data_IF_892530231586
#
_entry.id   IF_892530231586
#
_cell.length_a   1.000
_cell.length_b   1.000
_cell.length_c   1.000
_cell.angle_alpha   90.00
_cell.angle_beta   90.00
_cell.angle_gamma   90.00
#
_symmetry.space_group_name_H-M   'P 1'
#
loop_
_entity.id
_entity.type
_entity.pdbx_description
1 polymer ?
#
# COMPACT_ATOMS: atom_id res chain seq x y z
N UNK A 1 -42.54 -4.77 -50.67
CA UNK A 1 -44.35 -4.92 -50.75
C UNK A 1 -44.23 -4.65 -48.88
N UNK A 2 -44.31 -3.44 -48.85
CA UNK A 2 -45.68 -2.90 -48.76
C UNK A 2 -45.82 -2.73 -47.10
N UNK A 3 -45.61 -1.71 -46.34
CA UNK A 3 -46.71 -0.31 -45.88
C UNK A 3 -47.29 -0.99 -44.62
N UNK A 4 -47.28 0.06 -43.58
CA UNK A 4 -47.52 0.99 -43.04
C UNK A 4 -47.70 1.32 -41.94
N UNK A 5 -47.83 2.75 -41.64
CA UNK A 5 -48.11 4.13 -41.32
C UNK A 5 -49.22 3.99 -40.05
N UNK A 6 -48.66 4.80 -39.25
CA UNK A 6 -49.28 5.75 -38.91
C UNK A 6 -49.88 5.79 -37.42
N UNK A 7 -50.38 6.90 -36.58
CA UNK A 7 -50.24 8.55 -36.22
C UNK A 7 -50.61 8.43 -35.02
N UNK A 8 -49.80 9.23 -33.95
CA UNK A 8 -50.20 11.00 -33.98
C UNK A 8 -51.10 10.66 -32.46
N UNK A 9 -51.34 11.41 -31.35
CA UNK A 9 -51.80 12.87 -30.58
C UNK A 9 -51.25 13.22 -30.00
N UNK A 10 -50.30 14.13 -28.99
CA UNK A 10 -50.74 15.55 -28.87
C UNK A 10 -51.75 15.69 -27.67
N UNK A 11 -51.23 16.32 -26.68
CA UNK A 11 -51.91 17.47 -26.07
C UNK A 11 -52.26 17.20 -24.59
N UNK A 12 -52.40 18.58 -24.24
CA UNK A 12 -51.52 19.16 -22.22
C UNK A 12 -52.93 19.04 -21.95
N UNK A 13 -52.55 19.27 -20.27
CA UNK A 13 -53.97 19.42 -19.90
C UNK A 13 -53.19 20.53 -18.42
N UNK A 14 -53.78 21.96 -18.39
CA UNK A 14 -53.26 22.90 -17.61
C UNK A 14 -54.07 22.80 -16.26
N UNK A 15 -53.30 23.87 -14.93
CA UNK A 15 -53.90 24.27 -14.10
C UNK A 15 -55.22 24.46 -13.25
N UNK A 16 -55.19 23.91 -12.17
CA UNK A 16 -56.17 24.56 -11.44
C UNK A 16 -55.08 25.44 -10.02
N UNK A 17 -55.69 26.80 -9.87
CA UNK A 17 -55.47 27.00 -8.58
C UNK A 17 -56.85 26.96 -7.47
N UNK A 18 -56.48 27.19 -6.83
CA UNK A 18 -58.08 27.68 -5.56
C UNK A 18 -56.91 27.91 -4.00
N UNK A 19 -57.00 28.62 -3.06
CA UNK A 19 -57.96 29.61 -3.40
C UNK A 19 -57.97 30.24 -2.05
N UNK A 20 -57.66 31.17 -0.74
CA UNK A 20 -58.24 31.88 -0.21
C UNK A 20 -57.80 31.61 1.44
N UNK A 21 -57.03 32.40 2.32
CA UNK A 21 -57.74 32.95 3.04
C UNK A 21 -57.19 32.40 4.73
N UNK A 22 -55.85 33.33 5.01
CA UNK A 22 -55.68 34.74 5.78
C UNK A 22 -56.16 34.23 6.93
N UNK A 23 -55.50 34.76 8.12
CA UNK A 23 -55.46 35.44 9.44
C UNK A 23 -54.11 36.13 9.81
N UNK A 24 -54.14 37.31 10.02
CA UNK A 24 -53.17 38.09 10.61
C UNK A 24 -52.91 38.04 11.94
N UNK A 25 -51.94 37.67 12.49
CA UNK A 25 -50.48 37.75 13.83
C UNK A 25 -50.08 39.25 14.24
N UNK A 26 -50.06 40.24 14.46
CA UNK A 26 -49.09 41.36 14.29
C UNK A 26 -48.19 41.31 15.68
N UNK A 27 -47.11 41.00 16.00
CA UNK A 27 -46.45 40.87 17.00
C UNK A 27 -45.22 42.23 16.61
N UNK A 28 -44.78 43.01 17.41
CA UNK A 28 -43.79 43.67 17.50
C UNK A 28 -42.43 44.03 17.26
N UNK A 29 -42.07 44.88 16.75
CA UNK A 29 -40.34 44.75 15.91
C UNK A 29 -39.74 45.50 17.59
N UNK A 30 -38.66 44.32 18.05
CA UNK A 30 -37.76 44.52 18.80
C UNK A 30 -36.54 44.71 18.00
N UNK A 31 -36.54 46.63 17.94
CA UNK A 31 -35.34 47.06 18.11
C UNK A 31 -34.59 47.38 18.89
N UNK A 32 -33.28 46.40 19.04
CA UNK A 32 -32.16 46.42 19.73
C UNK A 32 -31.18 44.88 20.11
N UNK A 33 -30.39 44.47 18.94
CA UNK A 33 -29.64 43.66 19.14
C UNK A 33 -28.26 43.96 17.83
N UNK A 34 -27.27 43.88 18.41
CA UNK A 34 -26.00 44.57 17.68
C UNK A 34 -25.56 43.75 16.59
N UNK A 35 -25.53 44.03 15.57
CA UNK A 35 -25.04 43.18 14.26
C UNK A 35 -23.41 42.32 14.45
N UNK A 36 -23.49 41.24 13.92
CA UNK A 36 -22.29 40.75 14.06
C UNK A 36 -21.14 41.20 13.39
N UNK A 37 -20.24 41.09 13.08
CA UNK A 37 -18.94 41.74 12.34
C UNK A 37 -19.13 40.66 11.13
N UNK A 38 -19.04 41.72 10.08
CA UNK A 38 -18.77 40.98 8.87
C UNK A 38 -17.01 40.58 8.80
N UNK A 39 -16.73 39.44 8.71
CA UNK A 39 -15.62 39.32 8.68
C UNK A 39 -15.44 38.15 8.56
N UNK A 40 -16.72 36.59 8.60
CA UNK A 40 -16.28 35.47 8.82
C UNK A 40 -16.46 34.99 7.00
N UNK A 41 -15.93 35.27 5.93
CA UNK A 41 -16.03 34.81 4.59
C UNK A 41 -14.58 34.24 4.35
N UNK A 42 -13.74 34.70 4.59
CA UNK A 42 -12.31 34.49 4.19
C UNK A 42 -11.33 33.09 4.74
N UNK A 43 -12.28 32.78 6.42
CA UNK A 43 -11.16 31.77 6.76
C UNK A 43 -11.35 30.26 6.23
N UNK A 44 -12.48 30.10 5.20
CA UNK A 44 -12.98 29.05 4.99
C UNK A 44 -12.67 28.64 3.44
N UNK A 45 -12.27 29.76 2.76
CA UNK A 45 -11.32 29.98 1.44
C UNK A 45 -9.96 29.52 1.59
N UNK A 46 -9.82 29.95 2.37
CA UNK A 46 -7.82 29.69 2.76
C UNK A 46 -7.64 28.09 3.63
N UNK A 47 -8.84 27.40 4.25
CA UNK A 47 -8.48 26.24 4.52
C UNK A 47 -8.42 25.47 3.14
N UNK A 48 -9.08 25.78 1.91
CA UNK A 48 -9.44 24.80 1.20
C UNK A 48 -8.27 24.56 -0.34
N UNK A 49 -7.13 25.44 0.53
CA UNK A 49 -6.01 25.51 -0.72
C UNK A 49 -4.75 25.09 -0.02
N UNK A 50 -4.87 24.87 1.19
CA UNK A 50 -4.00 24.06 1.83
C UNK A 50 -3.28 22.59 1.35
N UNK A 51 -2.64 22.40 0.49
CA UNK A 51 -2.24 20.97 -0.13
C UNK A 51 -2.18 20.43 1.11
N UNK A 52 -2.61 19.34 1.08
CA UNK A 52 -2.35 18.09 1.65
C UNK A 52 -1.27 17.37 1.54
N UNK A 53 0.33 17.39 1.86
CA UNK A 53 1.42 17.33 1.61
C UNK A 53 1.82 15.94 2.35
N UNK A 54 1.23 15.50 3.40
CA UNK A 54 2.05 14.71 4.17
C UNK A 54 1.33 13.30 4.10
N UNK A 55 0.39 12.96 3.21
CA UNK A 55 0.47 11.51 2.67
C UNK A 55 0.64 10.99 1.53
N UNK A 56 1.23 11.24 0.39
CA UNK A 56 1.52 11.21 -0.56
C UNK A 56 2.97 10.03 -0.57
N UNK A 57 4.39 10.02 0.12
CA UNK A 57 4.72 9.12 0.18
C UNK A 57 5.63 7.96 0.41
N UNK A 58 3.89 7.78 1.35
CA UNK A 58 4.10 6.64 1.96
C UNK A 58 3.04 5.40 1.98
N UNK A 59 2.38 5.57 1.06
CA UNK A 59 1.12 4.75 0.51
C UNK A 59 1.83 3.25 0.88
N UNK A 60 2.37 2.26 1.54
CA UNK A 60 2.44 1.19 1.23
C UNK A 60 1.97 -0.12 2.03
N UNK A 61 0.89 0.17 2.73
CA UNK A 61 -0.38 -0.35 3.40
C UNK A 61 -1.41 0.50 3.66
N UNK A 62 -2.40 -0.37 3.52
CA UNK A 62 -3.61 0.41 4.22
C UNK A 62 -3.81 1.16 6.03
N UNK A 63 -3.37 2.15 6.51
CA UNK A 63 -3.09 2.43 7.51
C UNK A 63 -4.26 3.70 7.76
N UNK A 64 -5.55 3.23 8.69
CA UNK A 64 -6.16 4.69 8.78
C UNK A 64 -5.69 5.52 9.97
N UNK A 65 -5.88 6.80 9.35
CA UNK A 65 -5.51 7.79 10.32
C UNK A 65 -6.38 8.01 11.86
N UNK A 66 -5.17 7.28 12.77
CA UNK A 66 -6.13 7.60 14.09
C UNK A 66 -7.15 8.60 14.67
N UNK A 67 -8.23 8.41 15.16
CA UNK A 67 -8.89 8.76 15.40
C UNK A 67 -8.59 9.55 16.89
N UNK A 68 -9.02 10.73 17.45
CA UNK A 68 -8.90 11.45 18.49
C UNK A 68 -9.54 11.38 19.36
N UNK A 69 -9.45 10.36 20.08
CA UNK A 69 -10.26 9.56 21.48
C UNK A 69 -9.05 8.85 22.21
N UNK A 70 -8.22 9.13 22.47
CA UNK A 70 -7.21 9.25 24.09
C UNK A 70 -6.75 10.02 24.62
N UNK A 71 -7.73 10.87 25.13
CA UNK A 71 -7.51 11.99 26.28
C UNK A 71 -7.42 11.33 27.59
N UNK A 72 -6.35 10.26 27.88
CA UNK A 72 -6.67 9.67 29.33
C UNK A 72 -4.95 9.23 29.18
N UNK A 73 -4.34 8.95 28.34
CA UNK A 73 -3.12 8.05 28.57
C UNK A 73 -1.86 8.71 28.93
N UNK A 74 -1.18 8.17 29.94
CA UNK A 74 -0.15 8.74 30.18
C UNK A 74 0.97 8.97 29.50
N UNK A 75 1.89 10.66 29.31
CA UNK A 75 2.65 10.90 28.36
C UNK A 75 3.51 8.83 28.54
N UNK A 76 4.58 8.54 29.40
CA UNK A 76 4.45 7.38 29.26
C UNK A 76 4.14 6.20 28.62
N UNK A 77 2.69 6.33 28.79
CA UNK A 77 2.13 4.96 27.79
C UNK A 77 2.07 4.81 26.26
N UNK A 78 2.11 6.54 26.08
CA UNK A 78 1.66 6.93 24.77
C UNK A 78 3.00 6.67 24.25
N UNK A 79 4.88 7.13 24.75
CA UNK A 79 5.57 7.02 24.43
C UNK A 79 6.09 5.62 24.31
N UNK A 80 5.75 4.46 25.62
CA UNK A 80 5.55 2.91 25.36
C UNK A 80 5.13 2.73 24.00
N UNK A 81 3.64 2.75 23.77
CA UNK A 81 3.10 2.13 22.72
C UNK A 81 3.72 2.39 21.47
N UNK A 82 3.99 3.91 21.37
CA UNK A 82 5.49 4.28 19.77
C UNK A 82 6.39 3.44 19.64
N UNK A 83 6.91 2.85 20.64
CA UNK A 83 8.28 2.10 20.98
C UNK A 83 8.03 1.00 20.60
N UNK A 84 6.80 0.31 20.81
CA UNK A 84 6.39 -1.04 20.52
C UNK A 84 5.91 -0.91 18.92
N UNK A 85 5.29 -0.21 18.96
CA UNK A 85 4.78 0.30 17.16
C UNK A 85 5.80 0.53 16.42
N UNK A 86 7.19 1.04 17.08
CA UNK A 86 8.77 0.85 15.80
C UNK A 86 9.12 -0.35 16.16
N UNK A 87 8.74 -1.13 17.12
CA UNK A 87 9.60 -2.68 16.90
C UNK A 87 9.02 -3.27 16.19
N UNK A 88 7.24 -3.39 16.23
CA UNK A 88 6.68 -4.37 15.48
C UNK A 88 7.00 -4.32 14.09
N UNK A 89 7.20 -2.95 13.47
CA UNK A 89 7.30 -2.11 12.05
C UNK A 89 9.17 -2.97 11.74
N UNK A 90 9.64 -2.42 12.33
CA UNK A 90 11.10 -3.05 12.21
C UNK A 90 11.61 -4.55 11.71
N UNK A 91 10.44 -5.80 12.94
CA UNK A 91 10.00 -6.52 12.87
C UNK A 91 10.14 -6.89 11.68
N UNK A 92 9.01 -6.48 11.52
CA UNK A 92 7.95 -7.01 9.72
C UNK A 92 9.04 -6.54 8.62
N UNK A 93 9.95 -5.58 8.72
CA UNK A 93 11.21 -5.10 7.61
C UNK A 93 11.95 -6.00 7.77
N UNK A 94 12.57 -6.38 9.00
CA UNK A 94 13.75 -7.37 9.11
C UNK A 94 13.24 -8.47 8.68
N UNK A 95 11.92 -9.44 8.68
CA UNK A 95 11.47 -10.91 8.69
C UNK A 95 11.36 -10.20 6.77
N UNK A 96 11.01 -9.25 6.22
CA UNK A 96 10.65 -9.18 4.79
C UNK A 96 12.47 -9.21 4.31
N UNK A 97 13.26 -8.64 5.02
CA UNK A 97 14.51 -8.09 4.23
C UNK A 97 15.30 -10.03 4.33
N UNK A 98 15.15 -11.13 5.09
CA UNK A 98 15.82 -12.47 5.36
C UNK A 98 15.16 -13.17 4.05
N UNK A 99 13.72 -12.69 3.83
CA UNK A 99 12.91 -13.73 3.05
C UNK A 99 13.82 -14.39 1.72
N UNK A 100 14.70 -14.03 1.44
CA UNK A 100 15.47 -14.14 0.55
C UNK A 100 16.13 -15.59 1.14
N UNK A 101 16.75 -15.74 1.84
CA UNK A 101 17.56 -16.49 2.57
C UNK A 101 16.78 -17.77 3.08
N UNK A 102 15.27 -17.96 2.93
CA UNK A 102 14.13 -18.53 3.70
C UNK A 102 13.77 -19.18 2.70
N UNK A 103 13.62 -18.45 1.18
CA UNK A 103 13.17 -18.69 0.27
C UNK A 103 14.25 -19.89 -0.24
N UNK A 104 15.43 -19.81 -0.49
CA UNK A 104 16.55 -20.63 -1.17
C UNK A 104 16.55 -21.58 0.20
N UNK A 105 16.30 -22.18 1.31
CA UNK A 105 16.43 -22.86 1.99
C UNK A 105 15.04 -24.20 1.43
N UNK A 106 14.88 -23.51 0.92
CA UNK A 106 12.78 -24.06 -0.09
C UNK A 106 13.93 -25.14 -1.00
N UNK A 107 15.12 -24.61 -1.21
CA UNK A 107 15.37 -25.98 -2.20
C UNK A 107 15.35 -27.58 -2.27
N UNK A 108 14.74 -28.59 -2.74
CA UNK A 108 14.84 -28.29 -4.85
C UNK A 108 13.32 -27.21 -4.98
N UNK A 109 12.54 -27.04 -4.17
CA UNK A 109 11.58 -26.30 -4.63
C UNK A 109 11.32 -25.44 -5.67
N UNK A 110 10.80 -25.12 -6.91
CA UNK A 110 11.02 -24.05 -7.71
C UNK A 110 10.02 -23.15 -7.72
N UNK A 111 10.40 -22.32 -7.83
CA UNK A 111 9.60 -20.71 -7.61
C UNK A 111 7.90 -20.64 -7.91
N UNK A 112 7.58 -21.44 -8.64
CA UNK A 112 5.78 -21.60 -9.41
C UNK A 112 5.06 -22.36 -8.25
N UNK A 113 5.96 -23.79 -7.50
CA UNK A 113 5.73 -24.46 -6.46
C UNK A 113 5.28 -23.40 -5.04
N UNK A 114 6.60 -23.03 -5.02
CA UNK A 114 6.76 -21.69 -3.82
C UNK A 114 5.67 -20.89 -3.73
N UNK A 115 5.49 -20.31 -4.57
CA UNK A 115 4.07 -19.35 -4.75
C UNK A 115 2.57 -20.19 -4.33
N UNK A 116 2.47 -21.09 -4.92
CA UNK A 116 1.08 -21.70 -4.94
C UNK A 116 1.33 -22.71 -3.26
N UNK A 117 2.12 -23.30 -2.99
CA UNK A 117 1.72 -23.37 -1.53
C UNK A 117 2.23 -22.15 -0.82
N UNK A 118 2.27 -20.94 -0.78
CA UNK A 118 2.56 -20.16 0.11
C UNK A 118 1.43 -19.33 -0.02
N UNK A 119 0.18 -19.08 -0.94
CA UNK A 119 -0.90 -18.42 -1.49
C UNK A 119 -1.98 -19.40 -0.56
N UNK A 120 -1.81 -21.01 -0.80
CA UNK A 120 -3.02 -21.41 0.28
C UNK A 120 -2.60 -21.49 1.28
N UNK A 121 -1.21 -21.91 1.55
CA UNK A 121 -1.39 -21.84 3.41
C UNK A 121 -1.20 -20.32 3.87
N UNK A 122 -0.91 -19.71 3.33
CA UNK A 122 -1.55 -17.94 4.00
C UNK A 122 -3.16 -17.91 3.89
N UNK A 123 -3.85 -18.65 3.13
CA UNK A 123 -5.28 -18.69 3.24
C UNK A 123 -5.93 -19.70 4.21
N UNK A 124 -5.33 -20.58 4.27
CA UNK A 124 -5.04 -21.27 6.11
C UNK A 124 -4.93 -20.70 6.91
N UNK A 125 -3.75 -20.00 7.04
CA UNK A 125 -3.43 -19.49 8.24
C UNK A 125 -4.17 -18.26 8.57
N UNK A 126 -4.76 -17.48 7.49
CA UNK A 126 -5.65 -16.52 7.71
C UNK A 126 -7.00 -16.98 8.15
N UNK A 127 -7.34 -18.18 7.56
CA UNK A 127 -9.02 -18.56 8.14
C UNK A 127 -8.80 -18.85 8.92
N UNK A 128 -7.73 -19.50 9.85
CA UNK A 128 -7.25 -19.63 11.30
C UNK A 128 -7.60 -18.76 12.45
N UNK A 129 -6.91 -17.50 11.57
CA UNK A 129 -7.00 -16.34 12.50
C UNK A 129 -8.20 -15.74 12.40
N UNK A 130 -8.65 -15.38 11.36
CA UNK A 130 -10.73 -14.95 10.87
C UNK A 130 -11.08 -15.49 12.39
N UNK A 131 -11.35 -17.37 12.45
CA UNK A 131 -11.82 -18.16 13.10
C UNK A 131 -11.03 -17.74 14.71
N UNK A 132 -10.28 -17.75 15.00
CA UNK A 132 -10.19 -17.51 16.61
C UNK A 132 -9.92 -16.04 17.00
N UNK A 133 -10.40 -15.15 15.98
CA UNK A 133 -10.52 -13.67 16.67
C UNK A 133 -11.84 -13.61 16.24
N UNK A 134 -12.66 -14.49 15.71
CA UNK A 134 -14.16 -14.22 15.29
C UNK A 134 -14.19 -12.78 14.50
N UNK A 135 -13.63 -12.79 13.91
CA UNK A 135 -13.83 -11.56 12.48
C UNK A 135 -14.27 -12.00 11.77
N UNK A 136 -14.66 -13.12 10.83
CA UNK A 136 -15.34 -13.61 9.81
C UNK A 136 -16.74 -12.37 9.29
N UNK A 137 -17.10 -11.99 10.21
CA UNK A 137 -18.55 -11.30 10.02
C UNK A 137 -18.05 -9.51 8.91
N UNK A 138 -17.00 -9.40 9.73
CA UNK A 138 -16.03 -8.11 8.96
C UNK A 138 -15.74 -8.92 7.19
N UNK A 139 -15.24 -9.68 7.33
CA UNK A 139 -14.48 -10.10 5.92
C UNK A 139 -16.19 -10.76 5.37
N UNK A 140 -17.38 -11.38 5.95
CA UNK A 140 -18.56 -11.19 5.00
C UNK A 140 -18.81 -9.65 4.41
N UNK A 141 -19.32 -8.77 5.30
CA UNK A 141 -19.23 -7.56 5.11
C UNK A 141 -18.77 -7.33 4.10
N UNK A 142 -17.20 -7.03 3.77
CA UNK A 142 -16.52 -6.80 2.49
C UNK A 142 -17.04 -7.66 0.93
N UNK A 143 -17.36 -8.75 1.43
CA UNK A 143 -18.11 -9.66 0.28
C UNK A 143 -19.02 -9.58 -0.09
N UNK A 144 -19.73 -8.55 0.02
CA UNK A 144 -21.01 -8.24 0.03
C UNK A 144 -21.35 -6.61 -0.99
N UNK A 145 -20.02 -6.19 -0.53
CA UNK A 145 -19.74 -4.55 -1.58
C UNK A 145 -18.81 -5.09 -3.27
N UNK A 146 -19.54 -5.32 -3.63
CA UNK A 146 -18.93 -5.61 -4.88
C UNK A 146 -17.76 -4.81 -5.31
N UNK A 147 -17.72 -3.61 -5.11
CA UNK A 147 -16.50 -2.49 -5.39
C UNK A 147 -15.05 -2.86 -4.85
N UNK A 148 -15.76 -3.27 -3.63
CA UNK A 148 -14.47 -3.57 -2.40
C UNK A 148 -13.76 -5.00 -2.97
N UNK A 149 -14.70 -5.80 -3.55
CA UNK A 149 -14.19 -6.91 -4.23
C UNK A 149 -13.60 -7.17 -5.33
N UNK A 150 -13.93 -6.27 -6.02
CA UNK A 150 -13.18 -6.05 -7.33
C UNK A 150 -11.78 -5.38 -7.08
N UNK A 151 -11.37 -4.42 -6.15
CA UNK A 151 -10.71 -3.81 -5.63
C UNK A 151 -9.70 -5.14 -4.89
N UNK A 152 -9.92 -5.98 -3.84
CA UNK A 152 -9.00 -6.71 -3.86
C UNK A 152 -8.80 -7.96 -4.44
N UNK A 153 -9.31 -8.04 -5.64
CA UNK A 153 -9.26 -9.07 -7.05
C UNK A 153 -8.30 -8.41 -7.27
N UNK A 154 -7.87 -7.09 -7.75
CA UNK A 154 -6.91 -6.41 -8.35
C UNK A 154 -5.48 -6.35 -7.45
N UNK A 155 -6.16 -5.86 -6.01
CA UNK A 155 -5.06 -6.31 -5.13
C UNK A 155 -4.39 -7.79 -5.30
N UNK A 156 -5.16 -8.27 -5.44
CA UNK A 156 -4.52 -10.14 -5.11
C UNK A 156 -3.59 -10.40 -6.41
N UNK A 157 -4.27 -10.23 -7.78
CA UNK A 157 -2.92 -10.00 -8.63
C UNK A 157 -2.11 -9.39 -8.82
N UNK A 158 -2.11 -7.88 -8.16
CA UNK A 158 -0.69 -7.53 -8.46
C UNK A 158 0.22 -7.68 -7.24
N UNK A 159 -0.29 -7.98 -6.05
CA UNK A 159 0.91 -8.71 -5.39
C UNK A 159 1.34 -10.06 -5.73
N UNK A 160 0.20 -11.15 -6.38
CA UNK A 160 0.48 -12.71 -7.16
C UNK A 160 2.26 -12.08 -8.09
N UNK A 161 1.51 -11.18 -9.10
CA UNK A 161 2.84 -10.72 -9.97
C UNK A 161 4.03 -9.88 -9.19
N UNK A 162 3.93 -9.52 -7.89
CA UNK A 162 5.02 -9.33 -7.08
C UNK A 162 5.50 -10.36 -6.71
N UNK A 163 5.06 -11.09 -6.07
CA UNK A 163 5.66 -12.56 -5.19
C UNK A 163 6.14 -13.48 -6.28
N UNK A 164 5.95 -13.52 -7.75
CA UNK A 164 6.52 -14.34 -8.25
C UNK A 164 7.30 -13.91 -8.82
N UNK A 165 7.39 -12.55 -9.24
CA UNK A 165 8.71 -12.02 -10.07
C UNK A 165 9.63 -11.84 -8.84
N UNK A 166 9.50 -12.09 -7.12
CA UNK A 166 10.42 -11.99 -6.47
C UNK A 166 10.81 -13.56 -6.27
N UNK A 167 10.22 -14.83 -5.60
CA UNK A 167 10.42 -15.90 -6.21
C UNK A 167 11.77 -16.30 -7.06
N UNK A 168 11.06 -15.56 -8.74
CA UNK A 168 11.89 -16.16 -9.85
C UNK A 168 13.26 -15.41 -9.26
N UNK A 169 13.63 -14.49 -8.91
CA UNK A 169 14.79 -13.42 -8.88
C UNK A 169 15.60 -13.91 -8.03
N UNK A 170 15.11 -14.00 -6.70
CA UNK A 170 15.34 -15.25 -5.45
C UNK A 170 15.96 -16.09 -5.81
N UNK A 171 15.31 -17.34 -6.57
CA UNK A 171 16.24 -18.40 -6.93
C UNK A 171 16.87 -18.46 -8.00
N UNK A 172 17.01 -17.81 -8.94
CA UNK A 172 17.87 -17.63 -10.12
C UNK A 172 18.73 -16.87 -9.53
N UNK A 173 19.41 -16.26 -8.60
CA UNK A 173 20.43 -15.02 -8.26
C UNK A 173 20.26 -13.77 -8.98
N UNK A 174 19.53 -13.37 -8.82
CA UNK A 174 19.08 -11.94 -9.08
C UNK A 174 18.56 -11.23 -7.85
N UNK A 175 18.91 -11.71 -6.46
CA UNK A 175 18.79 -11.20 -5.18
C UNK A 175 18.71 -9.44 -4.81
N UNK A 176 19.89 -8.99 -5.50
CA UNK A 176 20.02 -7.29 -5.69
C UNK A 176 19.28 -6.51 -6.04
N UNK A 177 19.16 -7.43 -7.81
CA UNK A 177 18.08 -6.83 -8.61
C UNK A 177 16.31 -6.81 -7.59
N UNK A 178 15.61 -7.50 -6.77
CA UNK A 178 14.96 -6.88 -6.25
C UNK A 178 14.97 -6.27 -4.89
N UNK A 179 16.15 -5.94 -4.22
CA UNK A 179 16.45 -5.01 -3.49
C UNK A 179 16.67 -3.78 -3.97
N UNK A 180 17.25 -3.64 -5.50
CA UNK A 180 16.81 -2.53 -6.16
C UNK A 180 15.52 -2.07 -6.36
N UNK A 181 14.55 -2.81 -6.96
CA UNK A 181 12.97 -2.69 -7.41
C UNK A 181 12.46 -2.08 -6.01
N UNK A 182 12.71 -2.53 -4.54
CA UNK A 182 12.33 -2.32 -3.48
C UNK A 182 12.62 -0.45 -3.73
N UNK A 183 14.02 -0.17 -3.54
CA UNK A 183 14.45 0.88 -3.22
C UNK A 183 13.83 1.97 -4.46
N UNK A 184 13.34 1.67 -5.48
CA UNK A 184 13.13 2.36 -5.99
C UNK A 184 11.19 3.02 -5.93
N UNK A 185 10.67 1.47 -5.72
CA UNK A 185 9.40 1.99 -5.10
C UNK A 185 8.86 2.53 -4.36
N UNK A 186 9.26 3.60 -3.53
CA UNK A 186 9.39 4.96 -3.11
C UNK A 186 8.78 6.20 -4.20
N UNK A 187 9.70 6.32 -4.74
CA UNK A 187 10.43 7.37 -6.08
C UNK A 187 9.17 6.61 -6.94
N UNK A 188 8.64 5.52 -7.43
CA UNK A 188 8.10 5.01 -8.73
C UNK A 188 6.15 5.64 -7.42
N UNK A 189 6.46 5.43 -6.39
CA UNK A 189 4.98 5.47 -5.55
C UNK A 189 4.72 6.95 -5.78
N UNK A 190 5.57 8.15 -5.61
CA UNK A 190 5.55 10.29 -6.32
C UNK A 190 5.52 9.92 -7.23
N UNK A 191 5.58 8.88 -8.53
CA UNK A 191 5.55 9.26 -9.62
C UNK A 191 3.95 9.04 -10.36
N UNK A 192 3.65 7.47 -9.31
CA UNK A 192 2.34 7.46 -9.18
C UNK A 192 0.81 8.06 -9.14
N UNK A 193 1.39 8.86 -7.62
CA UNK A 193 0.83 9.90 -7.16
C UNK A 193 0.29 11.00 -8.09
N UNK A 194 1.72 11.36 -9.15
CA UNK A 194 1.34 12.32 -10.32
C UNK A 194 0.67 12.05 -11.43
N UNK A 195 0.75 11.13 -11.19
CA UNK A 195 0.28 10.47 -12.55
C UNK A 195 -1.48 10.04 -12.70
N UNK A 196 -1.34 9.38 -11.62
CA UNK A 196 -3.21 8.86 -11.39
C UNK A 196 -4.10 9.91 -9.83
N UNK A 197 -3.23 10.52 -9.14
CA UNK A 197 -3.46 11.72 -8.43
C UNK A 197 -3.48 12.90 -9.07
N UNK A 198 -3.19 13.18 -9.76
CA UNK A 198 -2.47 14.40 -10.51
C UNK A 198 -2.10 15.31 -9.28
N UNK A 199 -1.27 14.89 -8.55
CA UNK A 199 -0.37 15.87 -7.40
C UNK A 199 0.54 16.40 -8.16
N UNK A 200 0.66 17.89 -7.32
CA UNK A 200 1.79 18.62 -7.67
C UNK A 200 3.32 18.37 -7.25
N UNK A 201 3.91 17.72 -7.92
CA UNK A 201 5.52 17.59 -7.53
C UNK A 201 5.94 18.77 -6.85
N UNK A 202 6.59 19.16 -5.73
CA UNK A 202 8.08 20.10 -5.21
C UNK A 202 8.95 19.55 -6.28
N UNK A 203 9.87 20.82 -7.01
CA UNK A 203 11.31 20.44 -6.88
C UNK A 203 12.14 19.32 -6.71
N UNK A 204 12.10 19.27 -5.58
CA UNK A 204 12.68 18.39 -4.56
C UNK A 204 12.69 17.27 -5.14
N UNK A 205 11.39 16.69 -5.78
CA UNK A 205 11.07 15.67 -5.43
C UNK A 205 11.37 15.25 -7.80
N UNK A 206 11.15 17.05 -8.22
CA UNK A 206 11.05 16.37 -9.30
C UNK A 206 12.85 15.99 -9.78
N UNK A 207 13.46 16.76 -8.73
CA UNK A 207 14.99 15.89 -8.83
C UNK A 207 15.61 14.85 -8.73
N UNK A 208 14.70 14.62 -7.49
CA UNK A 208 14.66 13.09 -7.64
C UNK A 208 14.87 11.96 -8.18
N UNK A 209 13.54 12.37 -9.08
CA UNK A 209 12.73 11.46 -9.77
C UNK A 209 13.62 11.44 -11.48
N UNK A 210 14.22 12.55 -11.25
CA UNK A 210 15.44 12.87 -12.32
C UNK A 210 16.68 11.75 -12.15
N UNK A 211 17.20 12.06 -11.24
CA UNK A 211 18.44 10.90 -10.39
C UNK A 211 17.84 9.45 -10.38
N UNK A 212 16.76 9.29 -10.09
CA UNK A 212 16.26 7.44 -10.33
C UNK A 212 16.04 7.04 -11.57
N UNK A 213 15.71 8.45 -12.25
CA UNK A 213 16.12 7.57 -13.85
C UNK A 213 16.82 7.93 -14.44
N UNK A 214 18.13 8.60 -14.00
CA UNK A 214 19.67 8.54 -14.65
C UNK A 214 20.01 7.22 -14.20
N UNK A 215 19.59 6.97 -12.66
CA UNK A 215 20.03 5.29 -12.05
C UNK A 215 19.84 4.32 -12.87
N UNK A 216 18.64 4.35 -13.50
CA UNK A 216 17.82 3.20 -14.16
C UNK A 216 18.91 3.40 -15.58
N UNK A 217 18.62 4.76 -16.26
CA UNK A 217 19.70 4.74 -17.17
C UNK A 217 21.16 4.26 -17.81
N UNK A 218 21.99 4.65 -16.63
CA UNK A 218 23.26 3.95 -16.19
C UNK A 218 23.23 2.36 -16.01
N UNK A 219 22.38 1.97 -15.06
CA UNK A 219 22.35 0.29 -15.25
C UNK A 219 22.20 -0.21 -16.57
N UNK A 220 21.15 -0.04 -17.12
CA UNK A 220 20.97 -0.20 -18.68
C UNK A 220 21.73 -0.32 -19.51
N UNK A 221 22.47 0.55 -19.51
CA UNK A 221 23.52 1.50 -20.32
C UNK A 221 24.73 0.90 -20.33
N UNK A 222 25.33 0.54 -18.94
CA UNK A 222 26.30 -0.34 -18.74
C UNK A 222 26.11 -1.98 -18.48
N UNK A 223 25.24 -2.57 -18.03
CA UNK A 223 25.07 -3.64 -18.10
C UNK A 223 24.30 -4.63 -19.25
N UNK A 224 24.13 -3.96 -19.82
CA UNK A 224 23.35 -3.81 -21.45
C UNK A 224 22.15 -5.05 -21.16
N UNK A 225 21.73 -4.86 -20.07
CA UNK A 225 19.89 -5.60 -19.38
C UNK A 225 19.15 -4.90 -19.09
N UNK A 226 17.96 -4.56 -19.91
CA UNK A 226 17.21 -3.99 -19.40
C UNK A 226 16.53 -4.40 -17.49
N UNK A 227 16.58 -3.86 -16.50
CA UNK A 227 16.57 -4.46 -14.79
C UNK A 227 14.49 -4.56 -14.92
N UNK A 228 14.49 -5.49 -15.92
CA UNK A 228 12.67 -5.86 -15.85
C UNK A 228 12.30 -6.06 -14.62
N UNK A 229 13.12 -7.28 -13.55
CA UNK A 229 12.85 -7.54 -12.23
C UNK A 229 12.58 -6.38 -11.56
N UNK A 230 13.35 -5.46 -10.80
CA UNK A 230 13.38 -4.13 -10.30
C UNK A 230 11.98 -3.56 -10.92
N UNK A 231 11.85 -2.72 -12.29
CA UNK A 231 10.95 -2.25 -12.33
C UNK A 231 9.60 -3.04 -12.20
N UNK A 232 9.67 -4.31 -12.30
CA UNK A 232 8.39 -5.13 -12.16
C UNK A 232 7.97 -5.14 -10.91
N UNK A 233 9.08 -5.14 -9.91
CA UNK A 233 8.56 -5.08 -8.15
C UNK A 233 7.78 -3.93 -7.95
N UNK A 234 8.85 -2.95 -8.51
CA UNK A 234 8.52 -1.31 -8.10
C UNK A 234 6.99 -1.28 -8.48
N UNK A 235 6.69 -1.91 -10.16
CA UNK A 235 5.70 -1.20 -10.44
C UNK A 235 4.41 -2.39 -9.82
N UNK A 236 4.43 -3.41 -9.89
CA UNK A 236 3.66 -4.01 -9.07
C UNK A 236 3.19 -3.72 -7.74
N UNK A 237 4.28 -3.37 -6.68
CA UNK A 237 3.84 -3.31 -5.64
C UNK A 237 3.13 -1.80 -5.11
N UNK A 238 4.12 -0.71 -6.13
CA UNK A 238 3.80 0.82 -5.69
C UNK A 238 1.87 0.52 -6.48
N UNK A 239 1.67 -0.06 -7.44
CA UNK A 239 0.20 0.30 -7.85
C UNK A 239 -0.60 -0.70 -6.82
N UNK A 240 0.23 -1.81 -6.24
CA UNK A 240 -0.37 -2.80 -5.31
C UNK A 240 -1.37 -1.49 -3.42
N UNK A 241 -0.33 -0.89 -3.10
CA UNK A 241 0.15 0.19 -2.50
C UNK A 241 -1.53 1.24 -2.83
N UNK A 242 -1.36 1.55 -3.88
CA UNK A 242 -2.29 2.76 -4.85
C UNK A 242 -3.83 1.60 -4.02
N UNK A 243 -3.85 0.80 -4.45
CA UNK A 243 -5.14 -0.20 -4.51
C UNK A 243 -5.61 0.01 -2.95
N UNK A 244 -4.62 -0.68 -2.48
CA UNK A 244 -4.92 -0.42 -0.46
C UNK A 244 -5.26 0.54 0.04
N UNK A 245 -4.40 1.66 -0.61
CA UNK A 245 -4.91 2.83 -0.11
C UNK A 245 -6.29 3.50 -0.29
N UNK A 246 -6.78 2.72 -1.73
CA UNK A 246 -8.67 3.13 -1.76
C UNK A 246 -9.47 2.34 -0.99
N UNK A 247 -8.88 1.04 -0.63
CA UNK A 247 -9.71 0.03 0.12
C UNK A 247 -9.53 0.17 1.71
N UNK A 248 -8.05 0.56 2.44
CA UNK A 248 -7.83 0.78 3.98
C UNK A 248 -8.39 0.90 4.68
N UNK A 249 -9.19 2.12 5.04
CA UNK A 249 -10.16 2.09 5.61
C UNK A 249 -11.61 1.31 5.59
N UNK A 250 -11.98 0.44 4.95
CA UNK A 250 -12.84 -0.53 4.71
C UNK A 250 -12.47 -1.94 4.55
N UNK A 251 -10.99 -2.41 4.67
CA UNK A 251 -10.66 -3.41 4.64
C UNK A 251 -8.92 -3.58 5.52
N UNK A 252 -9.58 -4.49 6.66
CA UNK A 252 -8.65 -4.70 7.60
C UNK A 252 -7.25 -6.00 7.19
N UNK A 253 -6.18 -5.67 8.06
CA UNK A 253 -5.12 -7.11 7.28
C UNK A 253 -5.46 -8.10 6.38
N UNK A 254 -6.00 -8.54 7.49
CA UNK A 254 -5.86 -10.17 7.90
C UNK A 254 -7.23 -10.70 7.03
N UNK A 255 -8.43 -9.71 6.71
CA UNK A 255 -9.51 -9.59 5.71
C UNK A 255 -8.68 -9.66 4.63
N UNK A 256 -8.01 -8.56 4.27
CA UNK A 256 -7.67 -8.47 2.93
C UNK A 256 -6.50 -9.30 2.18
N UNK A 257 -5.86 -9.89 3.35
CA UNK A 257 -5.18 -10.83 2.68
C UNK A 257 -5.68 -12.27 2.47
N UNK A 258 -6.99 -12.49 3.19
CA UNK A 258 -7.34 -14.07 3.18
C UNK A 258 -8.71 -13.88 1.75
N UNK A 259 -8.92 -12.30 1.43
CA UNK A 259 -9.65 -12.19 -0.05
C UNK A 259 -8.49 -12.47 -1.18
N UNK A 260 -7.65 -11.43 -1.00
CA UNK A 260 -6.18 -11.61 -2.00
C UNK A 260 -5.89 -13.27 -1.89
N UNK A 261 -5.34 -13.86 -1.14
CA UNK A 261 -4.93 -15.33 -1.11
C UNK A 261 -6.65 -16.00 -2.04
N UNK A 262 -7.25 -15.81 -1.46
CA UNK A 262 -8.97 -16.53 -1.98
C UNK A 262 -8.86 -16.46 -2.98
N UNK A 263 -8.60 -15.36 -4.12
CA UNK A 263 -8.76 -14.61 -5.32
C UNK A 263 -7.86 -15.68 -6.15
N UNK A 264 -6.57 -15.29 -5.46
CA UNK A 264 -5.62 -16.46 -6.25
C UNK A 264 -5.26 -17.46 -6.24
N UNK A 265 -6.38 -18.65 -5.25
CA UNK A 265 -6.29 -20.07 -4.86
C UNK A 265 -6.51 -20.81 -6.07
N UNK A 266 -7.56 -20.13 -7.20
CA UNK A 266 -7.25 -21.00 -8.40
C UNK A 266 -6.08 -20.79 -9.42
N UNK A 267 -5.35 -19.95 -9.08
CA UNK A 267 -4.14 -20.05 -9.96
C UNK A 267 -2.84 -20.81 -9.30
N UNK A 268 -3.18 -20.78 -8.08
CA UNK A 268 -2.10 -21.52 -6.99
C UNK A 268 -2.46 -23.04 -7.38
N UNK A 269 -3.97 -23.60 -7.73
CA UNK A 269 -4.07 -24.58 -7.75
C UNK A 269 -3.61 -25.31 -9.33
N UNK A 270 -3.84 -24.08 -10.13
CA UNK A 270 -3.09 -24.58 -11.64
C UNK A 270 -1.81 -24.73 -11.71
N UNK A 271 -1.02 -23.71 -11.18
CA UNK A 271 0.62 -24.13 -10.72
C UNK A 271 0.44 -25.54 -9.99
N UNK A 272 0.27 -25.56 -9.00
CA UNK A 272 0.57 -27.02 -8.45
C UNK A 272 0.30 -28.18 -9.02
N UNK A 273 -0.67 -28.21 -10.35
CA UNK A 273 -1.20 -28.98 -11.07
C UNK A 273 -0.22 -29.13 -12.35
N UNK A 274 0.02 -28.22 -12.45
CA UNK A 274 1.26 -28.07 -13.72
C UNK A 274 2.31 -28.46 -13.24
N UNK A 275 2.80 -28.22 -12.56
CA UNK A 275 4.25 -28.54 -11.56
C UNK A 275 4.31 -29.63 -11.38
N UNK A 276 2.84 -30.48 -11.00
CA UNK A 276 2.90 -31.97 -10.33
C UNK A 276 3.08 -32.95 -11.66
N UNK A 277 2.47 -32.43 -12.71
CA UNK A 277 2.96 -33.04 -13.98
C UNK A 277 3.74 -33.17 -14.71
N UNK A 278 4.58 -31.83 -14.66
CA UNK A 278 5.89 -31.63 -15.25
C UNK A 278 7.39 -31.91 -14.39
N UNK A 279 7.67 -31.98 -13.49
CA UNK A 279 8.22 -31.95 -12.60
C UNK A 279 8.21 -32.74 -11.66
N UNK A 280 6.89 -32.77 -10.80
CA UNK A 280 6.83 -33.63 -9.78
C UNK A 280 6.37 -32.74 -8.85
N UNK A 281 5.76 -32.30 -7.43
CA UNK A 281 5.83 -31.94 -5.85
C UNK A 281 7.11 -32.13 -5.27
N UNK A 282 7.59 -31.14 -4.60
CA UNK A 282 8.27 -31.67 -3.68
C UNK A 282 7.85 -31.85 -2.19
N UNK A 283 7.00 -31.12 -1.86
CA UNK A 283 6.20 -31.78 -0.51
C UNK A 283 6.55 -32.79 -0.31
N UNK A 284 6.84 -33.18 0.76
CA UNK A 284 7.15 -34.81 0.85
C UNK A 284 8.12 -35.90 0.41
N UNK A 285 8.69 -35.14 -0.40
CA UNK A 285 9.58 -35.92 -1.05
C UNK A 285 11.18 -35.82 -1.02
N UNK A 286 11.36 -34.16 -0.60
CA UNK A 286 12.20 -33.91 0.00
C UNK A 286 12.85 -33.89 1.07
N UNK A 287 12.37 -34.06 1.62
CA UNK A 287 12.76 -34.87 3.74
C UNK A 287 11.65 -34.19 4.35
N UNK A 288 12.17 -33.91 5.82
CA UNK A 288 10.37 -33.09 6.78
C UNK A 288 11.10 -32.59 6.94
N UNK A 289 12.44 -32.11 7.57
CA UNK A 289 12.92 -30.37 7.76
C UNK A 289 12.56 -29.02 6.65
N UNK A 290 12.50 -30.09 4.88
CA UNK A 290 11.88 -29.25 3.63
C UNK A 290 10.38 -29.04 3.82
N UNK A 291 9.87 -30.29 4.39
CA UNK A 291 8.26 -30.03 3.86
C UNK A 291 7.83 -29.30 5.50
N UNK A 292 8.29 -29.45 6.79
CA UNK A 292 7.97 -28.44 7.61
C UNK A 292 8.36 -26.89 7.28
N UNK A 293 8.95 -26.39 7.00
CA UNK A 293 9.70 -25.34 5.97
C UNK A 293 8.46 -25.10 4.93
N UNK A 294 8.46 -25.70 3.97
CA UNK A 294 7.57 -25.36 3.23
C UNK A 294 6.46 -25.39 3.71
N UNK A 295 5.40 -25.77 4.61
CA UNK A 295 4.16 -25.33 5.00
C UNK A 295 4.67 -24.06 6.19
N UNK A 296 5.58 -23.73 6.15
CA UNK A 296 5.79 -22.46 7.16
C UNK A 296 5.35 -21.09 6.01
N UNK A 297 5.33 -21.73 5.12
CA UNK A 297 5.31 -20.40 3.78
C UNK A 297 4.21 -19.46 4.25
N UNK A 298 3.19 -20.12 4.91
CA UNK A 298 1.80 -19.05 4.61
C UNK A 298 1.96 -18.39 6.30
N UNK A 299 2.35 -18.98 7.22
CA UNK A 299 2.97 -17.97 8.71
C UNK A 299 4.14 -17.46 7.95
N UNK A 300 5.05 -17.32 7.44
CA UNK A 300 6.25 -16.70 6.76
C UNK A 300 6.01 -15.08 6.10
N UNK A 301 4.50 -15.66 5.30
CA UNK A 301 4.10 -15.00 4.49
C UNK A 301 3.44 -13.77 5.09
N UNK A 302 2.06 -13.91 6.30
CA UNK A 302 1.27 -13.67 7.21
C UNK A 302 2.06 -12.70 8.38
N UNK A 303 2.88 -13.26 9.20
CA UNK A 303 3.91 -12.61 10.25
C UNK A 303 3.98 -11.29 9.36
N UNK A 304 4.39 -11.06 8.91
CA UNK A 304 5.37 -10.00 8.49
C UNK A 304 4.06 -9.07 8.11
N UNK A 305 3.28 -8.83 7.98
CA UNK A 305 2.16 -7.92 7.21
C UNK A 305 1.32 -8.35 8.67
N UNK A 306 0.89 -8.85 9.58
CA UNK A 306 0.00 -8.54 10.75
C UNK A 306 1.39 -7.58 11.76
N UNK A 307 2.56 -7.50 11.76
CA UNK A 307 3.56 -6.94 12.73
C UNK A 307 3.33 -5.27 11.85
N UNK A 308 3.42 -5.74 10.75
CA UNK A 308 3.52 -4.31 10.17
C UNK A 308 2.37 -3.68 10.26
N UNK A 309 1.15 -4.58 10.47
CA UNK A 309 -0.31 -3.62 10.50
C UNK A 309 -0.38 -3.29 11.76
N UNK A 310 0.07 -3.90 12.92
CA UNK A 310 0.03 -3.40 14.25
C UNK A 310 1.27 -2.78 14.74
N UNK A 311 2.21 -2.38 13.99
CA UNK A 311 3.19 -1.18 14.02
C UNK A 311 2.55 -0.02 13.55
N UNK A 312 2.43 0.07 11.96
CA UNK A 312 1.81 1.03 11.39
C UNK A 312 0.34 2.01 12.41
N UNK A 313 -0.29 1.36 12.73
CA UNK A 313 -1.09 2.01 13.58
C UNK A 313 -1.01 2.74 14.85
N UNK A 314 0.95 2.75 15.32
CA UNK A 314 1.04 2.87 16.45
C UNK A 314 2.28 3.95 15.89
N UNK A 315 2.86 4.11 15.19
CA UNK A 315 3.76 5.05 14.47
C UNK A 315 3.24 5.88 13.63
N UNK A 316 4.23 6.99 13.52
CA UNK A 316 4.25 8.27 12.62
C UNK A 316 4.31 7.61 11.13
N UNK A 317 3.89 7.85 10.36
CA UNK A 317 3.94 7.71 8.57
C UNK A 317 5.26 7.64 8.25
N UNK A 318 6.12 8.94 9.15
CA UNK A 318 7.88 9.43 9.09
C UNK A 318 8.64 8.26 9.02
N UNK A 319 8.03 7.69 10.45
CA UNK A 319 9.17 6.55 11.03
C UNK A 319 8.66 5.06 9.88
N UNK A 320 7.61 4.55 9.64
CA UNK A 320 7.16 3.70 8.34
C UNK A 320 8.33 4.04 6.98
N UNK A 321 8.55 5.12 6.67
CA UNK A 321 9.22 5.34 5.55
C UNK A 321 10.59 5.55 5.68
N UNK A 322 11.24 5.70 6.95
CA UNK A 322 12.48 5.16 7.42
C UNK A 322 12.72 3.86 7.23
N UNK A 323 11.74 2.97 8.36
CA UNK A 323 11.70 1.73 8.40
C UNK A 323 12.25 0.84 7.10
N UNK A 324 10.96 1.44 6.15
CA UNK A 324 10.66 0.79 5.09
C UNK A 324 12.53 -0.14 4.32
N UNK A 325 13.40 0.98 4.47
CA UNK A 325 14.34 0.75 3.89
C UNK A 325 15.04 -0.32 4.50
N UNK A 326 15.23 -0.93 5.50
CA UNK A 326 15.71 -2.04 6.42
C UNK A 326 15.55 -3.30 5.75
N UNK A 327 14.46 -3.83 4.75
CA UNK A 327 14.09 -4.64 3.83
C UNK A 327 15.36 -4.51 2.71
N UNK A 328 14.81 -3.72 1.79
CA UNK A 328 16.13 -4.06 0.59
C UNK A 328 17.84 -3.72 1.06
N UNK A 329 18.03 -2.79 1.92
CA UNK A 329 19.38 -2.48 2.61
C UNK A 329 19.85 -4.14 3.08
N UNK A 330 18.88 -5.22 3.40
CA UNK A 330 19.63 -6.51 4.12
C UNK A 330 19.25 -7.25 2.90
N UNK A 331 18.61 -7.41 1.99
CA UNK A 331 18.48 -8.16 0.49
C UNK A 331 19.42 -7.42 -0.12
N UNK A 332 19.93 -6.50 -0.19
CA UNK A 332 21.22 -6.10 -1.04
C UNK A 332 22.58 -6.73 -0.73
N UNK A 333 22.17 -6.25 1.26
CA UNK A 333 23.58 -6.71 1.91
C UNK A 333 23.55 -8.41 1.62
N UNK A 334 22.32 -9.53 1.73
CA UNK A 334 22.19 -10.54 1.31
C UNK A 334 22.94 -10.60 0.23
N UNK A 335 22.61 -9.99 -0.81
CA UNK A 335 23.07 -10.50 -2.34
C UNK A 335 24.40 -10.59 -2.72
N UNK A 336 25.18 -9.00 -2.08
CA UNK A 336 26.19 -8.81 -2.61
C UNK A 336 27.02 -9.74 -1.78
N UNK A 337 26.96 -10.00 -0.19
CA UNK A 337 28.20 -10.48 0.47
C UNK A 337 27.31 -11.86 0.97
N UNK A 338 26.26 -12.54 0.91
CA UNK A 338 25.94 -13.64 1.46
C UNK A 338 26.29 -14.91 -0.24
N UNK A 339 25.39 -14.31 -0.91
CA UNK A 339 25.26 -15.10 -2.35
C UNK A 339 26.25 -14.83 -2.96
N UNK A 340 27.24 -13.82 -3.00
CA UNK A 340 28.39 -13.08 -4.11
C UNK A 340 27.77 -12.74 -5.18
N UNK A 341 26.81 -12.12 -5.53
CA UNK A 341 26.31 -11.71 -6.84
C UNK A 341 27.07 -10.85 -7.61
N UNK A 342 27.28 -11.11 -9.00
CA UNK A 342 28.38 -9.94 -9.22
C UNK A 342 27.93 -8.33 -9.42
N UNK A 343 28.61 -7.81 -9.10
CA UNK A 343 28.30 -6.07 -8.98
C UNK A 343 29.45 -5.39 -9.45
N UNK A 344 29.43 -5.10 -10.68
CA UNK A 344 30.34 -4.55 -11.63
C UNK A 344 30.02 -3.17 -11.39
N UNK A 345 31.13 -2.25 -11.63
CA UNK A 345 30.83 -1.13 -11.29
C UNK A 345 29.71 0.23 -11.79
N UNK A 346 29.43 -0.17 -12.85
CA UNK A 346 27.82 0.23 -13.28
C UNK A 346 26.57 -0.23 -12.28
N UNK A 347 26.57 -1.56 -11.53
CA UNK A 347 25.63 -1.47 -10.55
C UNK A 347 25.69 -0.41 -9.32
N UNK A 348 27.15 -0.38 -8.88
CA UNK A 348 27.40 0.34 -7.91
C UNK A 348 26.84 1.93 -8.19
N UNK A 349 27.23 2.45 -9.64
CA UNK A 349 26.84 3.91 -9.41
C UNK A 349 25.11 3.86 -9.52
N UNK A 350 24.23 3.13 -10.25
CA UNK A 350 23.31 3.30 -9.84
C UNK A 350 22.62 2.70 -8.74
N UNK A 351 23.15 1.95 -8.25
CA UNK A 351 22.94 1.83 -6.14
C UNK A 351 22.83 3.51 -5.62
N UNK A 352 24.04 3.95 -6.23
CA UNK A 352 24.59 5.20 -5.63
C UNK A 352 23.53 6.21 -5.59
N UNK A 353 22.97 6.04 -6.89
CA UNK A 353 22.36 7.19 -7.78
C UNK A 353 21.00 6.85 -6.92
N UNK A 354 20.69 5.89 -6.88
CA UNK A 354 19.10 5.81 -6.54
C UNK A 354 19.36 5.87 -4.59
N UNK A 355 20.09 5.69 -4.23
CA UNK A 355 20.43 5.75 -2.53
C UNK A 355 20.28 7.30 -2.59
N UNK A 356 21.07 8.35 -3.70
CA UNK A 356 20.86 9.84 -3.54
C UNK A 356 19.58 10.33 -3.60
N UNK A 357 18.88 9.38 -5.04
CA UNK A 357 17.82 10.11 -4.96
C UNK A 357 16.47 9.77 -3.65
N UNK A 358 16.87 8.76 -3.07
CA UNK A 358 15.81 8.17 -1.99
C UNK A 358 16.16 9.12 -0.36
N UNK A 359 17.56 9.70 -0.38
CA UNK A 359 18.23 10.55 0.66
C UNK A 359 17.19 12.16 0.59
N UNK A 360 17.15 12.58 -0.54
CA UNK A 360 16.85 13.88 -1.25
C UNK A 360 15.06 13.74 -1.09
N UNK A 361 14.44 13.03 -1.63
CA UNK A 361 13.24 12.56 -1.18
C UNK A 361 12.70 12.22 0.25
N UNK A 362 13.42 11.30 1.30
CA UNK A 362 13.23 11.48 2.08
C UNK A 362 13.22 12.66 3.19
N UNK A 363 14.52 13.29 3.12
CA UNK A 363 14.49 14.41 3.55
C UNK A 363 13.82 15.74 3.14
N UNK A 364 13.35 15.65 2.19
CA UNK A 364 12.19 16.69 1.36
C UNK A 364 10.55 16.14 2.08
N UNK A 365 10.47 15.34 2.62
CA UNK A 365 9.35 14.31 3.17
C UNK A 365 9.07 14.67 4.90
N UNK A 366 10.59 14.65 5.54
CA UNK A 366 10.51 14.46 7.19
C UNK A 366 10.48 16.41 7.04
N UNK A 367 11.11 17.34 6.12
CA UNK A 367 10.89 18.68 6.20
C UNK A 367 9.42 19.44 5.90
N UNK A 368 8.77 18.68 5.18
CA UNK A 368 7.54 19.26 5.27
C UNK A 368 6.70 18.82 6.54
N UNK A 369 6.51 17.83 6.62
CA UNK A 369 6.42 17.20 8.05
C UNK A 369 6.75 18.26 8.89
N UNK A 370 7.62 18.68 9.35
CA UNK A 370 8.00 19.62 10.04
C UNK A 370 7.83 20.73 10.03
N UNK A 371 7.18 21.45 9.10
CA UNK A 371 6.65 22.43 8.62
C UNK A 371 5.17 22.18 8.83
N UNK A 372 4.75 21.69 8.49
CA UNK A 372 3.08 21.25 9.03
C UNK A 372 2.68 21.27 10.42
N UNK A 373 3.59 20.81 11.23
CA UNK A 373 3.21 20.90 12.59
C UNK A 373 3.97 22.17 13.53
N UNK A 374 4.66 23.24 12.89
CA UNK A 374 5.10 24.70 13.44
C UNK A 374 3.69 25.32 13.06
N UNK A 375 3.29 25.08 11.64
CA UNK A 375 1.72 25.97 11.38
C UNK A 375 0.58 25.59 12.31
N UNK A 376 0.53 24.45 13.09
CA UNK A 376 -0.40 23.87 13.44
C UNK A 376 -0.34 24.36 15.42
N UNK A 377 1.23 24.38 15.82
CA UNK A 377 1.53 25.01 16.93
C UNK A 377 1.63 26.59 16.86
N UNK A 378 2.00 27.38 16.08
CA UNK A 378 2.24 28.67 16.26
C UNK A 378 0.19 29.10 15.95
N UNK A 379 -0.86 28.41 15.33
CA UNK A 379 -2.10 28.58 15.31
C UNK A 379 -2.69 28.28 16.81
N UNK A 380 -2.64 27.28 17.51
CA UNK A 380 -2.80 26.60 18.50
C UNK A 380 -2.42 28.03 19.97
N UNK A 381 -0.97 28.52 19.60
CA UNK A 381 -0.91 29.67 20.75
C UNK A 381 -1.49 30.75 20.43
N UNK A 382 -2.39 31.28 19.27
CA UNK A 382 -2.80 32.33 19.12
C UNK A 382 -4.26 32.74 19.60
N UNK A 383 -4.81 30.63 20.08
CA UNK A 383 -5.78 30.86 20.42
C UNK A 383 -5.95 30.61 21.93
#
# INVERSE_FOLDING_TARGET
MTKGSDASASGPFSLRRSGAAGQDYDEPVNLDAPEPPRGAGDADEAARDAPDLGETALVTAGVGVPSSTDAGASPTDASRERAWGGLYTFGAYLLWGFLPLYFLALAPTGPWEVVAWRILLSLVFCAMLLTVTRTWPRLLAILRQRRLVGWTVVAGLLIYVNWQVFLIATLTGHVIETSLGYFINPILTVLLGVLILRERLRVTQWVALGIAAAAVGVIVAGYGAFPWIALSLATSFGLYGLVKKQIGPSVDAVSGLTLESLWLTPVAIIQLSAVGVTAGLTLGTAGAVHAVLLLLAGVMTATPLLLFAAGARRVPLTVIGLLQFVAPILQFTIGVWILQEPMPPERWIGFALVWAALVILSADSVSAARRSRRTVSDVADLT
#
